data_IF_455917469504
#
_entry.id   IF_455917469504
#
_cell.length_a   1.000
_cell.length_b   1.000
_cell.length_c   1.000
_cell.angle_alpha   90.00
_cell.angle_beta   90.00
_cell.angle_gamma   90.00
#
_symmetry.space_group_name_H-M   'P 1'
#
loop_
_entity.id
_entity.type
_entity.pdbx_description
1 polymer ?
#
# COMPACT_ATOMS: atom_id res chain seq x y z
N UNK A 1 -14.77 7.87 11.12
CA UNK A 1 -15.01 7.46 9.95
C UNK A 1 -15.53 9.37 9.11
N UNK A 2 -14.50 9.70 8.35
CA UNK A 2 -15.17 11.20 7.94
C UNK A 2 -16.26 10.39 6.80
N UNK A 3 -17.68 10.91 7.33
CA UNK A 3 -18.21 10.46 5.96
C UNK A 3 -18.43 10.30 4.26
N UNK A 4 -17.18 11.24 3.84
CA UNK A 4 -17.12 11.85 3.25
C UNK A 4 -16.05 11.32 2.21
N UNK A 5 -15.72 10.79 2.33
CA UNK A 5 -13.98 9.79 2.04
C UNK A 5 -14.85 9.49 0.45
N UNK A 6 -14.45 9.76 -1.05
CA UNK A 6 -14.78 9.06 -2.01
C UNK A 6 -13.23 8.45 -2.61
N UNK A 7 -13.56 8.13 -3.94
CA UNK A 7 -12.62 7.82 -4.89
C UNK A 7 -11.31 8.94 -4.78
N UNK A 8 -12.57 9.81 -5.29
CA UNK A 8 -12.24 10.90 -5.85
C UNK A 8 -11.20 11.76 -4.57
N UNK A 9 -11.65 11.84 -3.55
CA UNK A 9 -10.92 13.13 -2.54
C UNK A 9 -9.65 11.80 -1.80
N UNK A 10 -9.99 10.57 -1.89
CA UNK A 10 -8.41 9.57 -1.99
C UNK A 10 -7.39 9.78 -2.70
N UNK A 11 -7.73 10.09 -4.23
CA UNK A 11 -7.12 10.18 -5.54
C UNK A 11 -6.23 11.72 -5.03
N UNK A 12 -7.26 12.85 -4.79
CA UNK A 12 -6.91 14.08 -4.36
C UNK A 12 -5.28 14.20 -2.71
N UNK A 13 -5.80 13.49 -2.24
CA UNK A 13 -4.60 12.94 -1.17
C UNK A 13 -3.17 12.57 -1.59
N UNK A 14 -3.75 11.29 -2.10
CA UNK A 14 -2.57 10.37 -2.35
C UNK A 14 -1.51 11.43 -3.28
N UNK A 15 -2.42 12.18 -4.32
CA UNK A 15 -1.47 12.95 -5.24
C UNK A 15 -0.59 13.69 -5.11
N UNK A 16 -1.28 14.73 -3.64
CA UNK A 16 -0.85 16.23 -2.90
C UNK A 16 0.46 15.57 -1.99
N UNK A 17 0.20 14.26 -1.35
CA UNK A 17 0.97 13.55 -0.37
C UNK A 17 2.17 12.88 -1.03
N UNK A 18 1.91 11.97 -2.15
CA UNK A 18 2.82 11.06 -2.15
C UNK A 18 3.19 10.82 -4.06
N UNK A 19 2.38 11.62 -4.48
CA UNK A 19 2.81 11.13 -6.06
C UNK A 19 4.31 11.95 -6.70
N UNK A 20 4.74 11.11 -7.55
CA UNK A 20 6.13 12.50 -7.87
C UNK A 20 7.45 12.33 -6.84
N UNK A 21 6.87 11.96 -5.55
CA UNK A 21 8.12 11.99 -4.85
C UNK A 21 8.59 10.59 -4.28
N UNK A 22 9.77 10.90 -3.91
CA UNK A 22 10.75 9.52 -3.16
C UNK A 22 11.09 9.64 -1.80
N UNK A 23 10.91 8.68 -1.17
CA UNK A 23 11.31 8.44 -0.35
C UNK A 23 12.70 7.48 0.13
N UNK A 24 13.77 7.81 1.14
CA UNK A 24 14.28 6.74 1.58
C UNK A 24 13.55 6.35 3.07
N UNK A 25 14.18 4.77 2.95
CA UNK A 25 13.74 3.44 4.53
C UNK A 25 15.08 3.42 4.55
N UNK A 26 15.72 3.75 5.52
CA UNK A 26 17.16 3.24 6.42
C UNK A 26 15.86 1.83 7.44
N UNK A 27 16.61 0.36 6.82
CA UNK A 27 16.01 -0.40 7.45
C UNK A 27 17.31 -0.52 8.36
N UNK A 28 16.43 -1.71 9.81
CA UNK A 28 17.87 -2.52 10.55
C UNK A 28 17.76 -3.64 10.02
N UNK A 29 18.42 -4.08 8.85
CA UNK A 29 18.65 -5.15 8.60
C UNK A 29 20.28 -5.18 7.65
N UNK A 30 20.92 -6.27 7.83
CA UNK A 30 22.00 -6.87 7.36
C UNK A 30 22.30 -6.98 5.85
N UNK A 31 22.08 -6.08 5.11
CA UNK A 31 22.45 -6.56 3.24
C UNK A 31 21.38 -5.81 2.70
N UNK A 32 20.26 -5.26 3.54
CA UNK A 32 19.44 -3.72 2.76
C UNK A 32 19.33 -3.17 3.45
N UNK A 33 20.29 -1.93 3.38
CA UNK A 33 20.88 -0.66 4.64
C UNK A 33 19.46 0.28 4.39
N UNK A 34 19.36 0.55 2.83
CA UNK A 34 18.62 1.57 2.68
C UNK A 34 17.92 1.42 1.29
N UNK A 35 16.46 1.47 1.17
CA UNK A 35 15.69 1.67 -0.08
C UNK A 35 15.19 3.02 -0.22
N UNK A 36 15.24 2.85 -1.96
CA UNK A 36 13.95 4.20 -2.44
C UNK A 36 12.94 4.04 -2.91
N UNK A 37 11.43 4.45 -2.19
CA UNK A 37 10.38 4.14 -2.54
C UNK A 37 10.26 5.11 -3.36
N UNK A 38 9.55 4.98 -4.75
CA UNK A 38 9.02 5.83 -5.42
C UNK A 38 7.45 5.59 -5.73
N UNK A 39 6.99 6.84 -5.52
CA UNK A 39 5.37 6.75 -5.70
C UNK A 39 4.98 6.99 -7.05
N UNK A 40 4.07 6.28 -7.17
CA UNK A 40 3.07 7.11 -8.75
C UNK A 40 1.86 7.16 -8.64
N UNK A 41 0.60 7.82 -9.02
CA UNK A 41 -0.51 7.68 -9.15
C UNK A 41 -1.06 6.62 -9.85
N UNK A 42 -0.94 5.77 -10.31
CA UNK A 42 -1.17 4.06 -10.86
C UNK A 42 -0.71 3.19 -9.65
N UNK A 43 -0.02 3.61 -8.45
CA UNK A 43 0.09 2.42 -7.83
C UNK A 43 -1.37 2.45 -7.02
N UNK A 44 -2.07 3.44 -6.85
CA UNK A 44 -3.31 3.96 -6.25
C UNK A 44 -4.76 2.54 -6.39
N UNK A 45 -4.15 2.56 -7.61
CA UNK A 45 -5.61 1.02 -8.57
C UNK A 45 -4.97 -0.08 -7.68
N UNK A 46 -3.78 -0.59 -7.09
CA UNK A 46 -3.81 -1.86 -6.43
C UNK A 46 -3.40 -1.60 -5.38
N UNK A 47 -3.23 -0.59 -4.47
CA UNK A 47 -3.45 -0.07 -3.32
C UNK A 47 -4.86 0.06 -2.58
N UNK A 48 -5.75 0.40 -3.64
CA UNK A 48 -7.54 0.43 -3.08
C UNK A 48 -7.85 -0.67 -3.70
N UNK A 49 -7.47 -2.00 -4.27
CA UNK A 49 -7.71 -2.87 -4.80
C UNK A 49 -8.69 -3.02 -6.05
N UNK A 50 -8.64 -2.20 -6.62
CA UNK A 50 -10.03 -1.56 -7.71
C UNK A 50 -9.83 -2.89 -8.70
N UNK A 51 -8.92 -3.29 -9.27
CA UNK A 51 -8.54 -4.67 -9.72
C UNK A 51 -9.48 -5.59 -9.70
N UNK A 52 -9.71 -5.97 -7.99
CA UNK A 52 -10.95 -7.06 -7.78
C UNK A 52 -12.16 -6.57 -8.66
N UNK A 53 -12.92 -5.27 -8.69
CA UNK A 53 -14.14 -4.57 -9.12
C UNK A 53 -14.00 -4.36 -10.24
N UNK A 54 -12.98 -3.75 -10.72
CA UNK A 54 -13.24 -3.04 -12.36
C UNK A 54 -13.00 -4.62 -13.46
N UNK A 55 -13.35 -4.50 -14.56
CA UNK A 55 -13.03 -5.18 -15.77
C UNK A 55 -11.87 -5.22 -16.38
N UNK A 56 -11.45 -6.87 -16.44
CA UNK A 56 -9.54 -6.87 -16.70
C UNK A 56 -9.22 -5.95 -17.82
N UNK A 57 -10.21 -5.06 -19.05
CA UNK A 57 -9.75 -4.60 -19.76
C UNK A 57 -9.24 -2.56 -19.24
N UNK A 58 -9.53 -2.55 -18.38
CA UNK A 58 -9.50 -1.45 -17.36
C UNK A 58 -8.36 -1.44 -16.44
N UNK A 59 -7.33 -1.03 -16.85
CA UNK A 59 -5.74 -0.94 -16.95
C UNK A 59 -5.49 0.08 -15.62
N UNK A 60 -4.89 0.37 -14.59
CA UNK A 60 -4.27 0.86 -13.61
C UNK A 60 -4.56 2.87 -14.23
N UNK A 61 -3.83 3.36 -15.23
CA UNK A 61 -3.98 4.53 -15.75
C UNK A 61 -4.82 5.07 -16.26
N UNK A 62 -6.18 3.98 -16.80
CA UNK A 62 -7.64 4.48 -17.10
C UNK A 62 -8.49 4.39 -15.88
N UNK A 63 -8.39 3.56 -14.91
CA UNK A 63 -8.87 3.41 -13.63
C UNK A 63 -8.73 4.54 -12.85
N UNK A 64 -7.56 5.26 -12.89
CA UNK A 64 -7.45 7.00 -12.37
C UNK A 64 -7.72 7.64 -12.91
N UNK A 65 -7.36 8.17 -14.17
CA UNK A 65 -8.72 8.38 -15.52
C UNK A 65 -10.33 8.73 -15.05
N UNK A 66 -10.39 7.51 -14.82
CA UNK A 66 -12.69 7.58 -14.70
C UNK A 66 -12.73 8.34 -13.10
N UNK A 67 -11.21 7.76 -12.25
CA UNK A 67 -11.72 8.47 -10.68
C UNK A 67 -11.81 10.02 -10.61
N UNK A 68 -10.59 10.68 -11.81
CA UNK A 68 -10.55 12.13 -12.14
C UNK A 68 -12.03 12.76 -12.73
N UNK A 69 -12.84 11.92 -13.62
CA UNK A 69 -13.67 12.15 -14.38
C UNK A 69 -14.98 12.22 -13.57
N UNK A 70 -15.47 11.43 -11.82
CA UNK A 70 -15.82 10.90 -11.20
C UNK A 70 -17.10 10.01 -11.81
N UNK A 71 -16.51 9.28 -12.27
CA UNK A 71 -17.11 7.99 -13.35
C UNK A 71 -17.31 7.01 -12.85
N UNK A 72 -16.10 6.84 -11.15
CA UNK A 72 -16.15 5.76 -10.27
C UNK A 72 -16.54 6.07 -9.09
N UNK A 73 -17.76 5.38 -8.61
CA UNK A 73 -17.80 5.54 -7.10
C UNK A 73 -17.62 4.67 -6.49
N UNK A 74 -17.71 4.72 -4.98
CA UNK A 74 -17.92 3.12 -3.80
C UNK A 74 -18.67 2.56 -4.18
N UNK A 75 -19.96 3.11 -4.36
CA UNK A 75 -21.81 2.75 -4.60
C UNK A 75 -21.70 1.82 -6.12
N UNK A 76 -20.97 2.17 -6.80
CA UNK A 76 -20.98 1.29 -8.18
C UNK A 76 -20.42 -0.20 -7.88
N UNK A 77 -19.84 -0.62 -6.66
CA UNK A 77 -19.03 -1.93 -6.13
C UNK A 77 -20.15 -2.35 -5.01
N UNK A 78 -20.86 -2.09 -4.75
CA UNK A 78 -21.87 -2.48 -3.29
C UNK A 78 -22.36 -4.17 -3.71
N UNK A 79 -22.66 -4.44 -4.45
CA UNK A 79 -22.93 -5.60 -5.36
C UNK A 79 -22.35 -6.71 -5.97
N UNK A 80 -20.70 -6.26 -6.04
CA UNK A 80 -19.89 -6.99 -6.27
C UNK A 80 -19.00 -7.65 -5.15
N UNK A 81 -19.07 -9.28 -5.93
CA UNK A 81 -18.46 -10.29 -5.29
C UNK A 81 -17.33 -9.54 -4.51
N UNK A 82 -16.11 -9.38 -5.13
CA UNK A 82 -15.20 -8.99 -4.06
C UNK A 82 -15.23 -7.32 -3.59
N UNK A 83 -16.50 -7.35 -3.70
CA UNK A 83 -16.73 -5.55 -2.87
C UNK A 83 -15.70 -5.23 -1.60
N UNK A 84 -15.54 -6.36 -0.65
CA UNK A 84 -15.51 -6.43 1.02
C UNK A 84 -13.71 -6.36 0.39
N UNK A 85 -13.33 -6.87 -0.12
CA UNK A 85 -11.56 -6.58 -0.42
C UNK A 85 -11.12 -5.44 -0.88
N UNK A 86 -12.32 -4.73 -1.75
CA UNK A 86 -11.73 -3.90 -2.21
C UNK A 86 -12.12 -2.28 -1.17
N UNK A 87 -12.92 -2.58 -0.74
CA UNK A 87 -13.63 -1.53 0.82
C UNK A 87 -12.58 -1.66 1.91
N UNK A 88 -12.02 -2.75 1.94
CA UNK A 88 -11.16 -2.82 3.66
C UNK A 88 -9.71 -2.00 3.32
N UNK A 89 -9.75 -2.27 1.93
CA UNK A 89 -7.92 -1.22 1.71
C UNK A 89 -8.77 -0.03 1.15
N UNK A 90 -9.51 0.56 1.17
CA UNK A 90 -10.05 1.77 0.82
C UNK A 90 -9.95 2.22 2.18
N UNK A 91 -10.65 1.54 3.37
CA UNK A 91 -10.79 2.35 4.83
C UNK A 91 -9.72 1.95 5.10
N UNK A 92 -8.55 1.38 4.93
CA UNK A 92 -7.47 1.22 5.53
C UNK A 92 -6.43 2.23 4.87
N UNK A 93 -6.81 2.96 3.72
CA UNK A 93 -5.34 3.67 3.18
C UNK A 93 -5.07 4.97 3.93
N UNK A 94 -4.97 4.96 5.22
CA UNK A 94 -4.64 5.82 6.06
C UNK A 94 -3.45 5.10 6.53
N UNK A 95 -3.44 4.14 6.67
CA UNK A 95 -2.09 3.11 6.69
C UNK A 95 -1.29 3.43 6.06
N UNK A 96 -1.01 4.34 4.76
CA UNK A 96 0.16 4.87 3.87
C UNK A 96 0.90 5.92 5.01
N UNK A 97 -0.22 7.13 5.04
CA UNK A 97 0.34 7.89 5.57
C UNK A 97 0.96 7.85 7.34
N UNK A 98 0.56 6.62 8.10
CA UNK A 98 1.14 6.04 9.10
C UNK A 98 2.18 5.72 9.56
N UNK A 99 2.92 5.27 8.25
CA UNK A 99 3.80 4.49 7.68
C UNK A 99 4.94 5.79 7.37
N UNK A 100 4.59 6.44 6.69
CA UNK A 100 5.71 7.56 5.90
C UNK A 100 5.28 9.00 6.73
N UNK A 101 5.07 9.27 6.92
CA UNK A 101 4.39 10.72 7.68
C UNK A 101 4.21 10.92 9.08
N UNK A 102 3.83 10.16 9.74
CA UNK A 102 3.80 9.64 10.96
C UNK A 102 4.49 8.89 11.19
N UNK A 103 5.57 8.01 11.04
CA UNK A 103 6.40 7.47 11.58
C UNK A 103 5.83 6.42 12.78
N UNK A 104 4.91 6.23 12.44
CA UNK A 104 3.55 5.63 13.68
C UNK A 104 4.15 4.00 13.68
N UNK A 105 4.51 3.28 12.49
CA UNK A 105 4.70 1.77 12.38
C UNK A 105 6.16 1.86 11.61
N UNK A 106 6.64 1.36 12.19
CA UNK A 106 8.25 0.88 11.95
C UNK A 106 8.75 -0.55 11.74
N UNK A 107 7.40 -1.72 12.33
CA UNK A 107 7.88 -3.08 12.37
C UNK A 107 7.38 -3.24 10.27
N UNK A 108 8.56 -3.66 10.07
CA UNK A 108 8.48 -4.74 8.92
C UNK A 108 9.39 -6.10 8.89
N UNK A 109 9.04 -7.25 7.61
CA UNK A 109 9.55 -8.08 7.16
C UNK A 109 10.21 -8.06 5.50
N UNK A 110 11.45 -8.24 5.62
CA UNK A 110 12.24 -8.28 4.32
C UNK A 110 11.81 -9.62 3.72
N UNK A 111 12.34 -9.65 2.31
CA UNK A 111 11.32 -10.73 1.27
C UNK A 111 12.06 -12.64 1.82
N UNK A 112 13.59 -11.92 2.18
CA UNK A 112 13.97 -13.16 2.76
C UNK A 112 13.37 -14.19 3.94
N UNK A 113 12.92 -13.47 4.51
CA UNK A 113 12.17 -13.65 5.83
C UNK A 113 10.64 -14.61 5.71
N UNK A 114 10.29 -13.87 4.04
CA UNK A 114 8.64 -14.69 4.35
C UNK A 114 8.46 -15.76 3.75
N UNK A 115 7.92 -16.59 4.25
CA UNK A 115 7.45 -18.06 4.02
C UNK A 115 6.91 -18.20 2.43
N UNK A 116 5.71 -17.29 2.45
CA UNK A 116 4.98 -17.23 1.26
C UNK A 116 5.55 -16.16 0.99
N UNK A 117 6.05 -15.87 -0.33
CA UNK A 117 5.64 -14.61 -1.76
C UNK A 117 5.07 -14.60 -2.38
N UNK A 118 3.90 -14.88 -3.01
CA UNK A 118 3.31 -15.05 -4.22
C UNK A 118 3.27 -13.73 -4.90
N UNK A 119 3.07 -12.00 -4.50
CA UNK A 119 3.52 -11.18 -4.62
C UNK A 119 5.03 -10.83 -5.17
N UNK A 120 5.88 -11.22 -5.08
CA UNK A 120 7.20 -10.85 -4.83
C UNK A 120 7.92 -10.02 -4.24
N UNK A 121 7.21 -9.38 -3.21
CA UNK A 121 7.50 -8.59 -2.17
C UNK A 121 8.95 -8.65 -2.02
N UNK A 122 9.65 -7.62 -1.23
CA UNK A 122 11.07 -7.35 -0.96
C UNK A 122 10.76 -6.21 0.04
N UNK A 123 9.85 -5.80 0.41
CA UNK A 123 9.79 -5.36 1.90
C UNK A 123 8.38 -5.37 2.58
N UNK A 124 7.84 -5.72 3.85
CA UNK A 124 6.61 -5.83 3.93
C UNK A 124 6.14 -5.20 5.41
N UNK A 125 5.76 -3.80 5.29
CA UNK A 125 5.63 -3.30 6.83
C UNK A 125 4.25 -3.71 7.05
N UNK A 126 3.87 -3.93 8.29
CA UNK A 126 2.49 -4.43 8.85
C UNK A 126 2.15 -3.38 10.27
N UNK A 127 0.88 -3.56 10.58
CA UNK A 127 0.45 -3.65 11.82
C UNK A 127 -0.42 -4.42 12.77
N UNK A 128 -0.21 -5.15 13.55
CA UNK A 128 -1.15 -6.13 13.89
C UNK A 128 -1.88 -5.32 14.85
N UNK A 129 -3.80 -5.65 14.51
CA UNK A 129 -4.87 -5.29 15.64
C UNK A 129 -6.12 -6.32 16.08
N UNK A 130 -5.30 -6.67 16.85
CA UNK A 130 -6.01 -8.29 17.30
C UNK A 130 -6.09 -9.55 16.61
N UNK A 131 -6.85 -9.82 15.33
CA UNK A 131 -6.72 -11.26 15.02
C UNK A 131 -6.17 -11.29 13.84
N UNK A 132 -6.11 -9.66 13.32
CA UNK A 132 -5.89 -9.06 11.78
C UNK A 132 -4.83 -8.17 11.91
N UNK A 133 -4.16 -8.24 10.66
CA UNK A 133 -2.97 -7.52 10.37
C UNK A 133 -3.40 -6.44 9.01
N UNK A 134 -2.88 -5.30 9.37
CA UNK A 134 -2.65 -4.59 7.85
C UNK A 134 -1.72 -4.37 7.49
N UNK A 135 -1.77 -4.47 6.29
CA UNK A 135 -0.27 -4.88 5.16
C UNK A 135 0.21 -3.92 3.81
N UNK A 136 1.35 -3.09 4.11
CA UNK A 136 2.06 -2.62 2.88
C UNK A 136 2.93 -3.27 2.49
N UNK A 137 2.63 -3.65 1.27
CA UNK A 137 3.94 -4.52 0.24
C UNK A 137 4.58 -3.63 -0.27
N UNK A 138 5.96 -4.02 -0.42
CA UNK A 138 6.62 -2.91 -1.15
C UNK A 138 7.73 -3.76 -2.20
N UNK A 139 7.57 -3.23 -3.40
CA UNK A 139 8.56 -4.66 -4.60
C UNK A 139 9.54 -3.58 -5.44
N UNK A 140 10.68 -4.36 -5.46
CA UNK A 140 11.62 -3.52 -6.08
C UNK A 140 11.12 -3.82 -7.68
N UNK A 141 11.78 -2.71 -7.66
CA UNK A 141 11.52 -2.05 -9.51
C UNK A 141 12.72 -2.17 -10.30
N UNK A 142 14.24 -1.19 -9.42
CA UNK A 142 14.84 -1.67 -10.28
C UNK A 142 16.13 -1.95 -8.91
N UNK A 143 17.12 -1.75 -9.19
CA UNK A 143 18.07 -2.26 -8.01
C UNK A 143 17.92 -1.25 -7.56
N UNK A 144 17.84 -0.31 -7.13
CA UNK A 144 17.95 0.81 -6.39
C UNK A 144 16.26 1.40 -6.02
N UNK A 145 15.60 1.18 -6.62
CA UNK A 145 13.77 1.80 -6.84
C UNK A 145 12.90 0.96 -6.12
N UNK A 146 12.01 1.15 -5.51
CA UNK A 146 11.08 0.53 -4.79
C UNK A 146 9.47 1.28 -5.45
N UNK A 147 8.67 0.45 -5.10
CA UNK A 147 7.26 0.65 -5.36
C UNK A 147 5.65 -0.17 -4.20
N UNK A 148 5.38 1.07 -3.80
CA UNK A 148 3.76 0.19 -3.00
C UNK A 148 2.94 -0.61 -3.98
N UNK A 149 2.67 -1.83 -3.80
CA UNK A 149 2.30 -2.82 -4.81
C UNK A 149 0.56 -3.14 -3.88
N UNK A 150 0.75 -3.22 -2.69
CA UNK A 150 -0.29 -3.64 -2.44
C UNK A 150 -0.63 -3.38 -0.71
N UNK A 151 -2.18 -2.78 -0.40
CA UNK A 151 -2.70 -2.72 0.86
C UNK A 151 -3.75 -3.69 1.11
N UNK A 152 -3.90 -4.50 1.82
CA UNK A 152 -4.29 -5.46 2.82
C UNK A 152 -4.93 -5.81 3.90
N UNK A 153 -5.30 -6.23 4.58
CA UNK A 153 -5.82 -6.91 5.79
C UNK A 153 -5.26 -8.59 5.50
N UNK A 154 -4.21 -9.22 6.50
CA UNK A 154 -4.01 -10.50 6.46
C UNK A 154 -4.60 -11.05 8.10
N UNK A 155 -4.12 -12.18 8.13
CA UNK A 155 -4.24 -12.80 9.83
C UNK A 155 -2.94 -12.34 10.73
N UNK A 156 -3.00 -11.90 11.90
CA UNK A 156 -1.83 -11.45 12.64
C UNK A 156 -1.04 -12.54 12.80
N UNK A 157 -1.63 -13.87 12.72
CA UNK A 157 -0.93 -15.19 12.71
C UNK A 157 0.07 -15.27 11.68
N UNK A 158 -0.22 -15.02 10.22
CA UNK A 158 0.93 -14.57 9.06
C UNK A 158 2.35 -13.91 9.55
N UNK A 159 2.02 -13.27 10.47
CA UNK A 159 3.92 -12.36 10.50
C UNK A 159 4.17 -12.88 12.37
N UNK A 160 3.37 -14.16 13.21
CA UNK A 160 3.31 -13.86 14.22
C UNK A 160 4.94 -14.55 14.34
N UNK A 161 5.64 -15.72 13.55
CA UNK A 161 6.70 -16.50 13.70
C UNK A 161 7.58 -15.84 12.80
N UNK A 162 7.26 -14.70 12.41
CA UNK A 162 8.54 -14.05 11.11
C UNK A 162 9.76 -13.31 11.19
N UNK A 163 10.30 -12.96 11.06
CA UNK A 163 11.83 -12.69 11.75
C UNK A 163 11.46 -10.97 11.48
N UNK A 164 11.47 -10.32 12.47
CA UNK A 164 11.30 -9.13 12.28
C UNK A 164 12.79 -8.35 12.47
N UNK A 165 12.03 -6.76 11.68
CA UNK A 165 13.26 -6.05 11.39
C UNK A 165 12.32 -4.01 11.72
N UNK A 166 13.17 -3.43 11.61
CA UNK A 166 12.66 -2.51 11.81
C UNK A 166 12.83 -1.25 10.57
N UNK A 167 11.95 -0.07 10.59
CA UNK A 167 12.85 0.65 9.80
C UNK A 167 13.42 1.99 10.78
N UNK A 168 14.35 2.65 10.58
CA UNK A 168 15.38 3.08 11.90
C UNK A 168 14.44 4.87 10.92
N UNK A 169 15.16 4.66 9.77
CA UNK A 169 14.65 6.86 9.65
C UNK A 169 13.85 6.29 8.47
N UNK A 170 13.03 7.22 7.98
CA UNK A 170 12.32 7.59 6.91
C UNK A 170 12.71 8.87 6.29
N UNK A 171 13.29 9.66 4.87
CA UNK A 171 13.41 10.75 4.90
C UNK A 171 12.71 11.06 3.47
N UNK A 172 12.44 11.57 3.06
CA UNK A 172 11.73 12.52 1.56
C UNK A 172 12.84 13.24 0.85
N UNK A 173 12.80 12.55 -0.17
CA UNK A 173 14.62 13.55 -0.87
C UNK A 173 14.08 14.32 -1.94
N UNK A 174 12.39 14.55 -1.97
CA UNK A 174 11.80 15.87 -2.74
C UNK A 174 10.37 16.23 -2.56
#
# INVERSE_FOLDING_TARGET
MDNDATLQSTLNDYQKKFCEKRCLLELNYKGLDDIVVVFTETDLHHLLGLHYVLDKAVNATKSIEMIKNNELLISDFTNHQDFSKMFLRFKNYNFIERVFYDKAVDICVVAKDLQKNNMNLHLVVYEISGRSAIVLGIRQITDTHYKLVTLHEASSNTYKNVRKTKIKNIEWLD
#
